data_IF_506828837641
#
_entry.id   IF_506828837641
#
_cell.length_a   1.000
_cell.length_b   1.000
_cell.length_c   1.000
_cell.angle_alpha   90.00
_cell.angle_beta   90.00
_cell.angle_gamma   90.00
#
_symmetry.space_group_name_H-M   'P 1'
#
loop_
_entity.id
_entity.type
_entity.pdbx_description
1 polymer ?
#
# COMPACT_ATOMS: atom_id res chain seq x y z
N UNK A 1 -75.53 6.12 48.99
CA UNK A 1 -74.20 6.41 49.41
C UNK A 1 -73.62 5.71 48.01
N UNK A 2 -72.95 6.23 46.89
CA UNK A 2 -72.44 5.75 45.82
C UNK A 2 -70.95 4.51 46.16
N UNK A 3 -71.10 3.66 46.12
CA UNK A 3 -69.88 2.77 46.29
C UNK A 3 -68.79 3.13 44.97
N UNK A 4 -67.47 4.15 45.15
CA UNK A 4 -66.76 4.33 44.16
C UNK A 4 -66.04 2.86 43.84
N UNK A 5 -66.62 2.53 42.90
CA UNK A 5 -65.91 1.33 42.20
C UNK A 5 -64.06 1.42 41.78
N UNK A 6 -63.31 0.42 42.82
CA UNK A 6 -62.09 0.58 42.37
C UNK A 6 -62.02 0.47 40.70
N UNK A 7 -61.14 1.37 40.30
CA UNK A 7 -60.19 0.58 38.93
C UNK A 7 -59.79 -0.26 38.58
N UNK A 8 -60.58 -0.64 37.44
CA UNK A 8 -60.06 -2.13 36.87
C UNK A 8 -58.85 -1.93 35.62
N UNK A 9 -57.87 -2.94 36.12
CA UNK A 9 -56.70 -2.67 35.09
C UNK A 9 -55.40 -2.66 36.01
N UNK A 10 -54.33 -2.68 34.55
CA UNK A 10 -52.80 -2.79 35.34
C UNK A 10 -52.44 -1.61 34.50
N UNK A 11 -52.97 -0.47 33.80
CA UNK A 11 -52.96 0.22 33.39
C UNK A 11 -51.68 1.13 33.07
N UNK A 12 -51.27 1.92 34.56
CA UNK A 12 -50.00 2.01 35.34
C UNK A 12 -48.79 1.25 35.24
N UNK A 13 -49.05 -0.77 35.33
CA UNK A 13 -47.97 -1.31 34.85
C UNK A 13 -47.77 -1.32 33.80
N UNK A 14 -48.59 -1.51 32.77
CA UNK A 14 -48.57 -1.16 31.24
C UNK A 14 -47.46 -0.33 30.91
N UNK A 15 -47.47 1.30 31.28
CA UNK A 15 -47.40 2.44 30.83
C UNK A 15 -46.10 2.14 31.64
N UNK A 16 -45.22 1.44 32.59
CA UNK A 16 -44.28 1.61 32.87
C UNK A 16 -43.29 0.42 32.37
N UNK A 17 -44.09 -0.38 32.02
CA UNK A 17 -43.55 -1.76 30.67
C UNK A 17 -43.04 -1.07 29.86
N UNK A 18 -43.65 -0.36 28.95
CA UNK A 18 -43.62 0.74 27.36
C UNK A 18 -42.50 1.33 27.87
N UNK A 19 -43.01 2.48 29.16
CA UNK A 19 -41.81 3.36 29.24
C UNK A 19 -40.50 2.71 29.42
N UNK A 20 -40.19 1.56 29.80
CA UNK A 20 -39.10 0.71 30.48
C UNK A 20 -38.47 0.21 28.90
N UNK A 21 -39.21 -0.16 27.94
CA UNK A 21 -39.13 -1.01 26.97
C UNK A 21 -38.51 0.11 26.06
N UNK A 22 -39.01 1.05 25.55
CA UNK A 22 -38.41 2.51 25.45
C UNK A 22 -37.00 2.73 25.28
N UNK A 23 -36.63 2.64 26.86
CA UNK A 23 -35.43 3.33 27.32
C UNK A 23 -34.39 2.12 27.25
N UNK A 24 -35.19 0.97 27.02
CA UNK A 24 -34.53 -0.16 26.81
C UNK A 24 -33.55 -0.47 24.70
N UNK A 25 -34.75 0.37 23.91
CA UNK A 25 -34.81 0.47 22.69
C UNK A 25 -33.71 1.59 22.52
N UNK A 26 -33.55 1.91 23.21
CA UNK A 26 -32.74 3.09 22.70
C UNK A 26 -31.06 3.13 23.49
N UNK A 27 -30.68 2.57 24.40
CA UNK A 27 -29.56 1.64 24.73
C UNK A 27 -29.33 0.59 23.68
N UNK A 28 -29.91 0.18 23.31
CA UNK A 28 -29.72 -1.30 21.91
C UNK A 28 -29.40 -0.36 21.33
N UNK A 29 -30.30 0.79 20.50
CA UNK A 29 -30.03 1.57 19.16
C UNK A 29 -28.51 2.14 19.48
N UNK A 30 -28.22 3.00 20.79
CA UNK A 30 -26.61 3.23 20.87
C UNK A 30 -25.20 2.09 20.93
N UNK A 31 -25.98 1.14 21.35
CA UNK A 31 -25.04 0.19 21.52
C UNK A 31 -24.78 -0.70 19.64
N UNK A 32 -25.92 -0.61 18.93
CA UNK A 32 -25.55 -0.69 17.07
C UNK A 32 -24.97 0.30 17.09
N UNK A 33 -25.10 1.06 16.68
CA UNK A 33 -24.32 2.67 16.41
C UNK A 33 -22.78 2.21 16.51
N UNK A 34 -22.79 2.31 18.00
CA UNK A 34 -21.38 1.64 18.29
C UNK A 34 -20.45 0.73 17.63
N UNK A 35 -21.39 -0.56 17.64
CA UNK A 35 -20.83 -1.71 17.46
C UNK A 35 -20.24 -1.36 15.48
N UNK A 36 -21.14 -0.95 14.81
CA UNK A 36 -20.95 -0.17 13.27
C UNK A 36 -19.75 0.55 13.60
N UNK A 37 -19.85 1.62 13.73
CA UNK A 37 -18.30 2.36 13.71
C UNK A 37 -17.19 1.09 14.18
N UNK A 38 -17.44 0.39 15.41
CA UNK A 38 -16.41 -0.16 15.52
C UNK A 38 -15.81 -1.28 14.44
N UNK A 39 -16.60 -1.98 13.64
CA UNK A 39 -16.82 -3.03 12.84
C UNK A 39 -16.27 -2.38 11.43
N UNK A 40 -16.69 -0.83 10.87
CA UNK A 40 -16.46 -0.26 9.93
C UNK A 40 -14.85 -0.21 10.20
N UNK A 41 -14.17 0.82 10.97
CA UNK A 41 -12.91 0.53 11.44
C UNK A 41 -12.86 -0.52 11.17
N UNK A 42 -12.56 -1.77 11.54
CA UNK A 42 -12.22 -2.76 11.86
C UNK A 42 -12.05 -3.72 10.38
N UNK A 43 -12.94 -3.64 9.41
CA UNK A 43 -12.75 -4.16 8.42
C UNK A 43 -12.13 -2.98 7.46
N UNK A 44 -12.09 -1.94 7.50
CA UNK A 44 -11.03 -0.79 6.74
C UNK A 44 -9.84 -1.11 7.06
N UNK A 45 -9.49 -1.45 8.37
CA UNK A 45 -8.32 -1.59 9.06
C UNK A 45 -7.74 -2.49 8.70
N UNK A 46 -8.45 -4.07 8.18
CA UNK A 46 -7.89 -5.12 7.78
C UNK A 46 -7.82 -4.88 6.00
N UNK A 47 -8.65 -4.50 5.52
CA UNK A 47 -8.10 -4.17 4.31
C UNK A 47 -7.40 -3.17 3.84
N UNK A 48 -6.70 -2.18 4.51
CA UNK A 48 -5.68 -1.47 4.52
C UNK A 48 -4.62 -2.84 4.86
N UNK A 49 -4.44 -3.05 5.73
CA UNK A 49 -3.34 -3.79 5.97
C UNK A 49 -2.79 -4.81 4.95
N UNK A 50 -3.54 -5.50 4.24
CA UNK A 50 -3.99 -6.73 3.26
C UNK A 50 -3.23 -5.78 1.65
N UNK A 51 -3.72 -4.92 1.31
CA UNK A 51 -3.85 -3.71 0.58
C UNK A 51 -2.26 -3.68 0.57
N UNK A 52 -1.32 -2.51 1.89
CA UNK A 52 0.06 -2.60 1.72
C UNK A 52 0.64 -3.69 1.58
N UNK A 53 0.38 -4.84 2.47
CA UNK A 53 1.67 -6.74 2.10
C UNK A 53 0.77 -6.17 0.52
N UNK A 54 0.39 -6.46 -0.50
CA UNK A 54 0.08 -6.82 -1.34
C UNK A 54 1.16 -5.98 -2.70
N UNK A 55 0.61 -4.41 -2.15
CA UNK A 55 1.75 -3.10 -3.00
C UNK A 55 3.11 -3.19 -2.71
N UNK A 56 3.56 -3.38 -1.22
CA UNK A 56 4.73 -3.97 -1.13
C UNK A 56 5.44 -5.16 -2.23
N UNK A 57 5.11 -5.92 -2.06
CA UNK A 57 4.89 -7.63 -2.68
C UNK A 57 5.07 -6.95 -4.42
N UNK A 58 4.24 -6.25 -4.79
CA UNK A 58 4.29 -5.55 -6.26
C UNK A 58 5.18 -4.74 -6.26
N UNK A 59 5.75 -3.83 -5.43
CA UNK A 59 7.11 -3.16 -5.74
C UNK A 59 8.41 -3.97 -5.63
N UNK A 60 8.40 -4.52 -5.13
CA UNK A 60 9.54 -5.93 -5.07
C UNK A 60 9.47 -6.78 -6.03
N UNK A 61 7.94 -6.94 -7.06
CA UNK A 61 8.66 -7.50 -8.12
C UNK A 61 8.82 -6.69 -9.61
N UNK A 62 8.46 -5.51 -9.40
CA UNK A 62 8.23 -4.38 -10.04
C UNK A 62 9.95 -4.18 -10.48
N UNK A 63 10.75 -3.85 -8.90
CA UNK A 63 12.17 -3.64 -8.75
C UNK A 63 12.46 -4.88 -9.22
N UNK A 64 12.69 -6.09 -8.78
CA UNK A 64 13.55 -7.34 -9.82
C UNK A 64 13.48 -7.38 -11.10
N UNK A 65 12.12 -6.95 -11.51
CA UNK A 65 11.93 -7.21 -13.06
C UNK A 65 12.50 -5.75 -14.09
N UNK A 66 12.55 -4.91 -13.18
CA UNK A 66 13.58 -3.29 -13.63
C UNK A 66 14.88 -4.26 -13.57
N UNK A 67 15.99 -4.29 -12.93
CA UNK A 67 17.13 -4.97 -12.68
C UNK A 67 17.53 -6.26 -13.97
N UNK A 68 16.46 -7.40 -13.56
CA UNK A 68 16.58 -8.13 -14.66
C UNK A 68 16.79 -7.43 -15.77
N UNK A 69 15.93 -6.80 -16.36
CA UNK A 69 15.62 -6.12 -17.54
C UNK A 69 17.00 -5.18 -17.78
N UNK A 70 17.80 -4.35 -16.72
CA UNK A 70 18.80 -3.52 -17.29
C UNK A 70 20.17 -4.40 -17.08
N UNK A 71 20.08 -5.42 -16.94
CA UNK A 71 21.09 -6.59 -16.72
C UNK A 71 21.15 -7.18 -18.23
N UNK A 72 19.84 -8.07 -18.51
CA UNK A 72 19.50 -8.35 -19.94
C UNK A 72 20.30 -7.75 -20.88
N UNK A 73 19.87 -6.76 -20.95
CA UNK A 73 20.17 -5.07 -21.83
C UNK A 73 21.93 -4.69 -21.82
N UNK A 74 22.66 -4.80 -20.56
CA UNK A 74 23.99 -4.71 -20.52
C UNK A 74 24.56 -5.79 -20.98
N UNK A 75 24.18 -6.88 -20.71
CA UNK A 75 24.31 -8.63 -21.58
C UNK A 75 24.76 -8.61 -23.18
N UNK A 76 23.36 -7.57 -23.63
CA UNK A 76 23.01 -7.85 -24.99
C UNK A 76 24.13 -6.35 -25.52
N UNK A 77 24.43 -5.64 -25.26
CA UNK A 77 25.24 -4.20 -25.36
C UNK A 77 26.46 -3.84 -24.61
N UNK A 78 27.46 -4.62 -25.47
CA UNK A 78 28.66 -4.01 -24.79
C UNK A 78 29.67 -2.73 -25.23
N UNK A 79 29.40 -1.96 -24.85
CA UNK A 79 29.53 -0.42 -25.07
C UNK A 79 31.16 -0.74 -25.89
N UNK A 80 32.05 -1.15 -25.42
CA UNK A 80 33.89 -1.55 -25.80
C UNK A 80 33.37 -2.20 -27.06
N UNK A 81 32.61 -3.27 -27.64
CA UNK A 81 32.01 -3.98 -28.70
C UNK A 81 31.74 -3.05 -29.91
N UNK A 82 30.72 -2.73 -29.33
CA UNK A 82 30.07 -1.79 -30.32
C UNK A 82 30.08 -0.31 -30.88
N UNK A 83 31.51 0.37 -29.95
CA UNK A 83 32.40 1.05 -29.98
C UNK A 83 33.83 0.85 -29.70
N UNK A 84 34.58 0.64 -30.70
CA UNK A 84 35.76 0.02 -30.78
C UNK A 84 36.62 1.33 -30.65
N UNK A 85 37.54 1.12 -29.54
CA UNK A 85 38.28 2.07 -29.55
C UNK A 85 39.87 2.29 -30.08
N UNK A 86 40.44 3.13 -31.30
CA UNK A 86 41.31 3.10 -31.77
C UNK A 86 42.46 3.63 -30.88
N UNK A 87 43.85 3.12 -30.47
CA UNK A 87 44.95 4.02 -29.56
C UNK A 87 45.51 4.65 -30.66
N UNK A 88 45.92 5.67 -30.28
CA UNK A 88 46.99 6.76 -30.91
C UNK A 88 48.20 6.20 -31.23
N UNK A 89 48.61 5.53 -30.84
CA UNK A 89 49.92 4.73 -30.80
C UNK A 89 49.98 3.80 -31.95
N UNK A 90 48.31 2.99 -32.22
CA UNK A 90 48.25 2.57 -33.77
C UNK A 90 48.38 2.93 -34.47
N UNK A 91 48.27 4.27 -34.92
CA UNK A 91 48.26 4.81 -36.08
C UNK A 91 49.81 5.76 -35.58
N UNK A 92 50.59 5.70 -35.21
CA UNK A 92 52.11 6.63 -35.07
C UNK A 92 52.55 6.14 -36.42
N UNK A 93 53.34 6.49 -37.09
CA UNK A 93 54.31 6.27 -37.94
C UNK A 93 55.98 5.59 -36.99
N UNK A 94 56.20 4.36 -37.54
CA UNK A 94 57.69 4.31 -36.91
C UNK A 94 58.45 5.57 -36.72
N UNK A 95 59.36 5.31 -35.63
CA UNK A 95 60.09 6.91 -35.08
C UNK A 95 61.63 6.33 -36.05
N UNK A 96 61.69 7.30 -37.17
CA UNK A 96 62.79 7.08 -37.93
C UNK A 96 64.29 7.21 -37.45
N UNK A 97 64.75 6.11 -37.17
CA UNK A 97 65.90 5.72 -36.84
C UNK A 97 67.18 6.22 -37.75
N UNK A 98 67.20 7.92 -37.69
CA UNK A 98 68.09 8.34 -38.40
C UNK A 98 69.27 8.49 -37.45
N UNK A 99 70.40 7.56 -37.07
CA UNK A 99 71.53 7.38 -35.84
C UNK A 99 72.70 8.80 -36.53
N UNK A 100 72.30 8.92 -38.12
CA UNK A 100 73.47 9.86 -38.58
C UNK A 100 72.99 10.87 -39.02
N UNK A 101 72.06 11.97 -38.91
CA UNK A 101 71.98 13.09 -38.93
C UNK A 101 72.45 13.70 -37.82
N UNK A 102 73.37 14.38 -37.81
CA UNK A 102 74.03 14.90 -36.61
C UNK A 102 73.24 16.43 -37.08
N UNK A 103 72.53 17.24 -36.36
CA UNK A 103 72.14 18.72 -36.21
C UNK A 103 73.92 19.28 -36.86
N UNK A 104 73.74 19.80 -37.96
CA UNK A 104 74.70 20.90 -38.48
C UNK A 104 74.63 22.42 -38.06
#
# INVERSE_FOLDING_TARGET
AYAMVAPFGKEDTAKVLQEHAVRTQDTLVDAVETAEVAEVKRAVFRALTRLRAAQIKEFDTIARMQTMAIDSYNDAHHYRRENPLGHLSSDEPPVETDKLTSFH
#
